data_IF_888341262313
#
_entry.id   IF_888341262313
#
_cell.length_a   1.000
_cell.length_b   1.000
_cell.length_c   1.000
_cell.angle_alpha   90.00
_cell.angle_beta   90.00
_cell.angle_gamma   90.00
#
_symmetry.space_group_name_H-M   'P 1'
#
loop_
_entity.id
_entity.type
_entity.pdbx_description
1 polymer ?
#
# COMPACT_ATOMS: atom_id res chain seq x y z
N UNK A 1 1.60 13.70 -14.01
CA UNK A 1 1.16 12.95 -12.69
C UNK A 1 -0.63 12.98 -13.07
N UNK A 2 -1.09 12.00 -13.56
CA UNK A 2 -2.69 12.16 -13.93
C UNK A 2 -3.34 10.78 -13.26
N UNK A 3 -2.50 10.05 -12.70
CA UNK A 3 -3.17 8.37 -12.33
C UNK A 3 -4.04 8.98 -11.07
N UNK A 4 -2.94 9.33 -10.20
CA UNK A 4 -3.45 9.71 -8.92
C UNK A 4 -4.61 10.35 -8.86
N UNK A 5 -4.74 11.88 -9.55
CA UNK A 5 -6.02 12.58 -9.91
C UNK A 5 -7.32 11.46 -10.53
N UNK A 6 -7.00 10.68 -11.28
CA UNK A 6 -7.95 9.82 -12.08
C UNK A 6 -8.66 8.77 -11.02
N UNK A 7 -7.84 8.41 -10.13
CA UNK A 7 -8.85 7.40 -9.37
C UNK A 7 -9.36 8.19 -7.79
N UNK A 8 -8.66 9.40 -7.70
CA UNK A 8 -9.17 9.90 -6.63
C UNK A 8 -10.93 10.78 -7.48
N UNK A 9 -11.30 11.29 -8.89
CA UNK A 9 -11.71 11.99 -8.93
C UNK A 9 -12.71 11.04 -9.73
N UNK A 10 -12.59 9.87 -10.06
CA UNK A 10 -13.09 9.03 -10.92
C UNK A 10 -13.85 7.67 -10.32
N UNK A 11 -13.09 7.62 -9.06
CA UNK A 11 -13.01 5.80 -7.94
C UNK A 11 -13.19 6.38 -6.81
N UNK A 12 -13.44 8.04 -6.17
CA UNK A 12 -13.56 8.23 -4.91
C UNK A 12 -12.19 7.76 -3.87
N UNK A 13 -11.48 7.44 -4.33
CA UNK A 13 -10.22 7.06 -3.62
C UNK A 13 -9.48 8.11 -2.64
N UNK A 14 -8.70 7.76 -1.85
CA UNK A 14 -8.36 8.67 -1.14
C UNK A 14 -7.11 8.65 -0.91
N UNK A 15 -5.97 9.53 -1.13
CA UNK A 15 -4.53 10.04 -1.14
C UNK A 15 -4.19 10.21 0.33
N UNK A 16 -2.99 9.65 1.12
CA UNK A 16 -2.48 9.89 2.23
C UNK A 16 -1.42 10.44 1.96
N UNK A 17 -0.39 11.52 2.02
CA UNK A 17 1.10 11.44 2.23
C UNK A 17 1.54 11.56 4.37
N UNK A 18 2.98 10.73 4.71
CA UNK A 18 3.07 11.46 5.66
C UNK A 18 4.63 11.27 5.43
N UNK A 19 4.95 11.97 6.67
CA UNK A 19 6.84 11.63 7.13
C UNK A 19 6.90 10.47 8.13
N UNK A 20 7.81 9.59 7.87
CA UNK A 20 7.55 8.54 8.74
C UNK A 20 8.04 8.50 10.31
N UNK A 21 7.57 7.96 11.19
CA UNK A 21 8.17 8.41 12.62
C UNK A 21 9.37 8.18 12.58
N UNK A 22 10.43 7.04 12.00
CA UNK A 22 11.61 6.06 11.87
C UNK A 22 12.30 6.73 11.14
N UNK A 23 12.04 7.82 10.55
CA UNK A 23 12.85 8.76 9.03
C UNK A 23 13.08 8.22 8.13
N UNK A 24 12.44 7.14 7.97
CA UNK A 24 12.45 6.49 6.73
C UNK A 24 12.61 7.24 5.31
N UNK A 25 12.01 8.65 5.38
CA UNK A 25 11.47 9.06 4.56
C UNK A 25 10.02 9.19 4.37
N UNK A 26 9.36 9.74 3.29
CA UNK A 26 7.76 9.97 3.35
C UNK A 26 7.22 9.06 2.64
N UNK A 27 6.20 8.18 2.97
CA UNK A 27 5.25 7.65 2.09
C UNK A 27 3.98 8.32 1.58
N UNK A 28 3.56 7.63 0.21
CA UNK A 28 2.33 8.02 -0.16
C UNK A 28 1.82 6.66 -0.39
N UNK A 29 0.20 6.66 -0.13
CA UNK A 29 -0.54 5.56 -0.57
C UNK A 29 -1.84 6.41 -0.89
N UNK A 30 -2.72 5.52 -1.98
CA UNK A 30 -3.67 6.00 -2.63
C UNK A 30 -4.96 4.41 -1.93
N UNK A 31 -5.80 4.66 -1.62
CA UNK A 31 -6.85 3.73 -1.20
C UNK A 31 -8.16 3.92 -1.20
N UNK A 32 -8.96 2.68 -1.72
CA UNK A 32 -10.23 2.88 -2.02
C UNK A 32 -10.88 2.95 -0.70
N UNK A 33 -10.73 2.84 0.24
CA UNK A 33 -11.43 3.00 1.63
C UNK A 33 -10.21 4.48 2.56
N UNK A 34 -10.78 4.96 3.38
CA UNK A 34 -10.19 5.83 4.16
C UNK A 34 -9.69 5.14 5.41
N UNK A 35 -10.15 4.16 6.45
CA UNK A 35 -9.75 3.21 6.91
C UNK A 35 -8.86 2.24 6.55
N UNK A 36 -8.12 2.00 4.81
CA UNK A 36 -7.30 1.35 4.70
C UNK A 36 -6.16 2.32 4.77
N UNK A 37 -5.66 3.46 4.55
CA UNK A 37 -5.17 4.29 4.65
C UNK A 37 -4.70 4.74 6.04
N UNK A 38 -5.49 4.54 6.81
CA UNK A 38 -5.32 4.87 8.57
C UNK A 38 -4.48 4.03 8.86
N UNK A 39 -4.88 2.12 9.08
CA UNK A 39 -4.39 1.10 9.05
C UNK A 39 -3.02 0.69 8.40
N UNK A 40 -2.85 1.19 7.33
CA UNK A 40 -1.50 1.12 7.27
C UNK A 40 -0.07 1.88 7.79
N UNK A 41 -0.85 3.32 7.73
CA UNK A 41 0.06 4.22 8.62
C UNK A 41 -0.01 4.00 9.89
N UNK A 42 -0.89 3.66 10.66
CA UNK A 42 -0.33 2.88 12.14
C UNK A 42 0.47 1.78 12.56
N UNK A 43 0.20 1.08 11.44
CA UNK A 43 1.16 -0.16 11.09
C UNK A 43 2.41 0.57 10.70
N UNK A 44 3.17 1.12 9.76
CA UNK A 44 4.44 2.02 9.75
C UNK A 44 4.36 2.33 10.47
N UNK A 45 3.65 3.78 11.56
CA UNK A 45 4.10 4.50 11.96
C UNK A 45 4.51 3.48 14.02
N UNK A 46 3.84 2.65 13.99
CA UNK A 46 3.72 1.61 14.76
C UNK A 46 5.20 1.17 15.47
N UNK A 47 5.48 0.57 16.46
CA UNK A 47 6.54 0.01 17.43
C UNK A 47 7.10 -1.58 17.13
N UNK A 48 7.99 -1.92 16.77
CA UNK A 48 8.46 -3.41 16.10
C UNK A 48 8.58 -3.73 14.76
N UNK A 49 8.63 -5.22 15.18
CA UNK A 49 8.77 -5.54 13.90
C UNK A 49 7.82 -5.85 13.00
N UNK A 50 6.50 -5.66 12.72
CA UNK A 50 5.76 -5.72 12.13
C UNK A 50 5.92 -4.22 10.94
N UNK A 51 6.36 -2.88 11.64
CA UNK A 51 6.54 -1.98 11.15
C UNK A 51 7.43 -1.90 9.74
N UNK A 52 8.33 -2.27 10.06
CA UNK A 52 9.72 -2.78 9.03
C UNK A 52 9.38 -4.01 7.81
N UNK A 53 8.46 -4.89 8.52
CA UNK A 53 8.19 -6.01 7.85
C UNK A 53 7.29 -5.62 6.45
N UNK A 54 6.20 -4.49 6.94
CA UNK A 54 5.44 -4.13 6.45
C UNK A 54 5.90 -3.13 5.01
N UNK A 55 6.69 -2.53 5.65
CA UNK A 55 7.73 -1.62 4.54
C UNK A 55 8.09 -2.17 3.82
N UNK A 56 9.34 -2.97 4.61
CA UNK A 56 9.64 -4.44 2.94
C UNK A 56 8.56 -5.19 2.25
N UNK A 57 7.77 -5.43 2.64
CA UNK A 57 6.30 -5.84 1.77
C UNK A 57 5.81 -5.00 0.95
N UNK A 58 5.59 -3.73 0.73
CA UNK A 58 5.52 -2.75 -0.19
C UNK A 58 6.57 -2.81 -1.44
N UNK A 59 7.95 -2.88 -0.59
CA UNK A 59 8.85 -2.30 -1.92
C UNK A 59 9.26 -4.24 -2.69
N UNK A 60 8.23 -5.66 -1.93
CA UNK A 60 8.62 -6.84 -2.53
C UNK A 60 7.23 -7.00 -3.11
N UNK A 61 6.68 -8.25 -2.15
CA UNK A 61 5.67 -8.56 -2.78
C UNK A 61 4.50 -7.99 -3.33
N UNK A 62 4.42 -6.96 -2.48
CA UNK A 62 3.38 -6.01 -2.37
C UNK A 62 3.69 -4.53 -3.25
N UNK A 63 5.02 -5.16 -4.07
CA UNK A 63 5.18 -3.99 -5.06
C UNK A 63 3.85 -3.75 -5.82
N UNK A 64 2.70 -4.18 -5.90
CA UNK A 64 2.08 -3.87 -7.02
C UNK A 64 0.58 -2.77 -6.68
N UNK A 65 0.91 -3.08 -4.70
CA UNK A 65 0.21 -1.66 -4.09
C UNK A 65 0.45 -0.45 -4.53
N UNK A 66 -0.63 0.28 -4.30
CA UNK A 66 -0.53 1.87 -4.65
C UNK A 66 0.01 2.33 -3.31
N UNK A 67 1.43 2.10 -3.14
CA UNK A 67 2.51 2.22 -1.93
C UNK A 67 3.43 2.71 -2.66
N UNK A 68 4.19 3.89 -2.03
CA UNK A 68 5.15 4.44 -2.43
C UNK A 68 6.07 5.13 -1.46
N UNK A 69 7.13 5.13 -1.47
CA UNK A 69 8.44 6.02 -0.50
C UNK A 69 9.35 6.64 -1.21
N UNK A 70 9.73 7.78 -0.32
CA UNK A 70 10.99 8.82 -1.05
C UNK A 70 10.96 9.50 0.08
N UNK A 71 12.13 10.71 -0.77
CA UNK A 71 12.68 11.55 0.04
C UNK A 71 12.28 12.92 0.02
N UNK A 72 11.11 13.06 -0.76
CA UNK A 72 10.83 13.84 -0.48
C UNK A 72 9.27 13.87 -1.63
N UNK A 73 8.01 15.08 -0.98
CA UNK A 73 6.83 14.81 -1.26
C UNK A 73 6.60 14.63 -2.99
N UNK A 74 7.62 15.45 -4.11
CA UNK A 74 7.42 15.50 -5.08
C UNK A 74 7.87 14.20 -5.71
N UNK A 75 9.27 13.11 -5.28
CA UNK A 75 9.59 11.98 -5.18
C UNK A 75 8.64 10.89 -5.70
N UNK A 76 8.09 10.94 -3.90
CA UNK A 76 7.10 9.88 -4.05
C UNK A 76 5.53 10.18 -4.39
N UNK A 77 5.49 11.09 -4.61
CA UNK A 77 4.22 11.32 -5.56
C UNK A 77 4.18 11.00 -7.15
N UNK A 78 5.52 11.48 -7.65
CA UNK A 78 5.69 10.62 -8.94
C UNK A 78 5.91 9.07 -9.40
N UNK A 79 6.75 8.72 -8.29
CA UNK A 79 6.92 7.49 -7.62
C UNK A 79 6.06 6.20 -7.85
N UNK A 80 4.25 7.04 -6.88
CA UNK A 80 3.02 6.58 -6.29
C UNK A 80 2.17 6.26 -7.97
N UNK A 81 2.52 7.65 -8.73
CA UNK A 81 1.41 7.97 -10.19
C UNK A 81 2.29 6.80 -10.86
N UNK A 82 3.31 6.67 -11.44
CA UNK A 82 4.30 5.62 -12.46
C UNK A 82 3.73 4.53 -12.21
N UNK A 83 3.86 4.11 -10.30
CA UNK A 83 3.89 2.76 -10.04
C UNK A 83 2.03 2.64 -10.67
N UNK A 84 0.49 3.33 -10.56
CA UNK A 84 -0.35 3.76 -10.71
C UNK A 84 -0.46 3.67 -12.25
N UNK A 85 -0.09 3.80 -13.16
CA UNK A 85 -0.37 4.48 -14.54
C UNK A 85 -0.80 3.21 -15.06
N UNK A 86 -0.13 2.22 -15.08
CA UNK A 86 -0.26 0.83 -15.95
C UNK A 86 -1.09 0.17 -15.67
N UNK A 87 -1.68 0.29 -14.25
CA UNK A 87 -2.76 -0.87 -13.47
C UNK A 87 -4.00 0.08 -13.28
N UNK A 88 -4.35 1.46 -13.74
CA UNK A 88 -5.45 2.14 -13.41
C UNK A 88 -6.62 1.91 -14.14
N UNK A 89 -7.19 1.47 -15.52
CA UNK A 89 -7.72 0.33 -15.95
C UNK A 89 -8.54 -0.68 -15.03
N UNK A 90 -7.33 -1.32 -14.89
CA UNK A 90 -7.65 -2.77 -14.83
C UNK A 90 -8.44 -2.89 -13.57
N UNK A 91 -10.20 -3.35 -13.54
CA UNK A 91 -10.44 -3.73 -12.49
C UNK A 91 -10.17 -4.60 -11.54
N UNK A 92 -9.64 -5.88 -11.89
CA UNK A 92 -9.14 -6.81 -11.46
C UNK A 92 -8.22 -6.21 -10.47
N UNK A 93 -6.74 -5.50 -10.59
CA UNK A 93 -6.11 -4.64 -9.70
C UNK A 93 -6.96 -3.64 -8.75
N UNK A 94 -7.78 -3.24 -9.37
CA UNK A 94 -8.40 -2.08 -8.37
C UNK A 94 -9.35 -3.51 -7.18
N UNK A 95 -9.86 -4.28 -7.70
CA UNK A 95 -10.56 -5.41 -6.46
C UNK A 95 -9.33 -5.83 -5.28
N UNK A 96 -8.48 -6.37 -6.13
CA UNK A 96 -7.72 -7.03 -5.21
C UNK A 96 -7.17 -5.83 -4.31
N UNK A 97 -6.48 -4.72 -4.40
CA UNK A 97 -6.52 -3.34 -3.52
C UNK A 97 -7.12 -3.47 -2.71
N UNK A 98 -8.30 -3.42 -3.11
CA UNK A 98 -9.56 -3.45 -1.77
C UNK A 98 -9.48 -4.48 -0.69
N UNK A 99 -9.43 -5.67 -1.13
CA UNK A 99 -9.03 -6.74 -0.81
C UNK A 99 -8.24 -7.08 0.00
N UNK A 100 -7.07 -6.62 -0.29
CA UNK A 100 -5.74 -6.33 0.33
C UNK A 100 -5.25 -5.95 1.20
N UNK A 101 -6.05 -4.56 1.04
CA UNK A 101 -5.93 -2.88 2.03
C UNK A 101 -7.21 -4.06 3.29
N UNK A 102 -8.22 -4.43 3.02
CA UNK A 102 -9.06 -4.87 4.06
C UNK A 102 -8.43 -6.01 4.65
N UNK A 103 -8.01 -6.69 4.06
CA UNK A 103 -7.45 -8.31 5.07
C UNK A 103 -6.58 -7.40 6.16
N UNK A 104 -5.19 -6.39 5.97
CA UNK A 104 -4.75 -5.64 6.76
C UNK A 104 -5.52 -4.97 7.84
N UNK A 105 -6.95 -4.51 7.42
CA UNK A 105 -7.60 -4.21 9.08
C UNK A 105 -8.25 -5.42 9.54
N UNK A 106 -8.62 -6.44 9.13
CA UNK A 106 -9.43 -7.35 9.88
C UNK A 106 -8.27 -8.20 10.06
N UNK A 107 -7.25 -8.70 9.82
CA UNK A 107 -5.69 -9.64 10.55
C UNK A 107 -5.32 -8.97 11.34
N UNK A 108 -5.36 -8.58 12.63
CA UNK A 108 -4.13 -8.33 13.86
C UNK A 108 -3.11 -8.87 13.57
N UNK A 109 -2.30 -8.55 12.53
CA UNK A 109 -0.93 -9.16 12.76
C UNK A 109 -0.07 -9.09 13.27
N UNK A 110 0.35 -10.04 14.51
CA UNK A 110 1.51 -9.88 15.46
C UNK A 110 2.95 -9.62 14.67
N UNK A 111 3.60 -9.49 15.23
CA UNK A 111 5.31 -8.89 14.52
C UNK A 111 5.91 -9.91 13.86
N UNK A 112 5.39 -11.01 13.84
CA UNK A 112 5.76 -12.56 12.72
C UNK A 112 4.69 -12.77 12.12
N UNK A 113 3.66 -12.33 11.99
CA UNK A 113 2.31 -13.11 11.63
C UNK A 113 2.24 -12.48 9.95
N UNK A 114 3.33 -11.42 9.77
CA UNK A 114 2.78 -10.83 7.84
C UNK A 114 3.73 -11.95 7.63
N UNK A 115 5.08 -11.82 7.95
CA UNK A 115 6.42 -12.83 7.64
C UNK A 115 5.93 -14.29 7.49
N UNK A 116 5.22 -14.72 8.53
CA UNK A 116 5.13 -16.76 8.20
C UNK A 116 3.26 -16.44 7.17
N UNK A 117 2.77 -15.29 7.35
CA UNK A 117 1.67 -15.30 5.98
C UNK A 117 2.36 -15.20 4.79
N UNK A 118 3.51 -14.48 4.11
CA UNK A 118 4.14 -14.29 2.97
C UNK A 118 4.44 -15.77 2.81
N UNK A 119 5.62 -16.11 4.06
CA UNK A 119 6.07 -17.84 3.61
C UNK A 119 4.92 -18.70 3.41
N UNK A 120 3.89 -18.96 3.68
CA UNK A 120 2.86 -19.52 3.46
C UNK A 120 2.13 -19.34 1.82
N UNK A 121 2.12 -18.03 1.61
CA UNK A 121 1.74 -17.58 0.07
C UNK A 121 0.32 -17.33 0.20
N UNK A 122 -0.15 -16.62 1.54
CA UNK A 122 -1.75 -16.70 1.52
C UNK A 122 -1.99 -15.39 0.09
N UNK A 123 -2.78 -15.95 -0.89
CA UNK A 123 -3.22 -15.42 -1.69
C UNK A 123 -3.56 -13.63 -1.89
N UNK A 124 -4.29 -13.46 -1.07
CA UNK A 124 -4.36 -12.13 -0.96
C UNK A 124 -3.53 -10.98 -0.96
N UNK A 125 -1.99 -11.41 0.38
CA UNK A 125 -1.00 -10.75 -0.26
C UNK A 125 0.05 -10.43 -1.31
N UNK A 126 -0.36 -11.41 -2.19
CA UNK A 126 0.31 -11.99 -3.56
C UNK A 126 0.36 -11.13 -4.77
N UNK A 127 0.77 -10.69 -5.65
CA UNK A 127 0.59 -9.93 -6.81
C UNK A 127 -0.92 -10.94 -7.51
N UNK A 128 -1.56 -10.37 -7.64
CA UNK A 128 -3.08 -11.48 -8.66
C UNK A 128 -2.25 -11.45 -10.19
N UNK A 129 -2.16 -13.24 -10.50
CA UNK A 129 -1.97 -13.49 -11.84
C UNK A 129 -2.14 -13.26 -12.76
N UNK A 130 -3.23 -13.02 -12.65
CA UNK A 130 -3.94 -11.75 -13.61
C UNK A 130 -3.43 -10.10 -14.10
N UNK A 131 -2.36 -9.87 -13.53
CA UNK A 131 -1.89 -9.09 -13.49
C UNK A 131 -0.46 -8.50 -14.20
#
# INVERSE_FOLDING_TARGET
MDAIPELITKNDWNLLCWDDRYSRGIWAIVTPHPNHMYKIREIIDGEGMLSTELGFYFQNEGSWLPVANGNNLMDVLTKLDDKIKPMIGNTIWKRSVYDTFQHFLEENYSNFGLEIALKNKVKILLKPEEL
#
